data_IF_563772549580
#
_entry.id   IF_563772549580
#
_cell.length_a   1.000
_cell.length_b   1.000
_cell.length_c   1.000
_cell.angle_alpha   90.00
_cell.angle_beta   90.00
_cell.angle_gamma   90.00
#
_symmetry.space_group_name_H-M   'P 1'
#
loop_
_entity.id
_entity.type
_entity.pdbx_description
1 polymer ?
#
# COMPACT_ATOMS: atom_id res chain seq x y z
N UNK A 1 -3.43 10.46 -1.07
CA UNK A 1 -2.94 9.85 -1.75
C UNK A 1 -1.04 9.42 -0.84
N UNK A 2 -1.32 8.04 -0.77
CA UNK A 2 -0.11 6.96 0.16
C UNK A 2 0.58 6.39 -0.51
N UNK A 3 1.81 6.69 -0.91
CA UNK A 3 3.02 5.29 -1.71
C UNK A 3 3.86 5.03 -1.18
N UNK A 4 4.50 3.71 -1.17
CA UNK A 4 4.71 3.04 -0.65
C UNK A 4 6.02 2.18 -1.84
N UNK A 5 7.25 2.67 -2.03
CA UNK A 5 8.16 2.52 -2.64
C UNK A 5 8.96 0.88 -2.18
N UNK A 6 8.84 -0.23 -2.54
CA UNK A 6 9.88 -1.64 -2.13
C UNK A 6 10.90 -1.49 -3.07
N UNK A 7 12.10 -1.55 -3.33
CA UNK A 7 13.10 -1.67 -4.14
C UNK A 7 14.01 -2.73 -4.05
N UNK A 8 13.88 -3.85 -3.42
CA UNK A 8 14.71 -4.94 -3.41
C UNK A 8 13.71 -6.28 -2.37
N UNK A 9 12.25 -6.30 -3.42
CA UNK A 9 11.41 -7.44 -2.63
C UNK A 9 11.81 -8.72 -3.66
N UNK A 10 11.97 -9.70 -3.07
CA UNK A 10 11.96 -11.10 -3.42
C UNK A 10 11.28 -11.45 -4.12
N UNK A 11 9.50 -11.35 -3.90
CA UNK A 11 8.70 -11.89 -4.98
C UNK A 11 7.69 -10.46 -4.73
N UNK A 12 7.25 -9.77 -5.60
CA UNK A 12 5.94 -8.91 -5.77
C UNK A 12 4.81 -9.59 -5.91
N UNK A 13 4.78 -10.45 -6.68
CA UNK A 13 3.49 -11.83 -6.32
C UNK A 13 3.14 -11.70 -5.33
N UNK A 14 3.99 -12.49 -4.41
CA UNK A 14 3.96 -13.39 -3.34
C UNK A 14 3.39 -12.14 -2.54
N UNK A 15 3.86 -10.58 -2.24
CA UNK A 15 3.94 -9.53 -1.24
C UNK A 15 2.25 -9.42 -1.53
N UNK A 16 2.27 -9.27 -3.04
CA UNK A 16 1.00 -8.42 -3.78
C UNK A 16 -0.23 -9.74 -3.23
N UNK A 17 -0.05 -11.06 -2.98
CA UNK A 17 -0.95 -12.41 -3.01
C UNK A 17 -1.71 -12.05 -1.42
N UNK A 18 -0.09 -11.81 -0.85
CA UNK A 18 0.03 -11.57 1.08
C UNK A 18 -0.97 -10.57 1.33
N UNK A 19 -0.88 -9.69 0.55
CA UNK A 19 -1.51 -7.95 0.58
C UNK A 19 -3.09 -7.91 0.40
N UNK A 20 -3.03 -8.50 -0.12
CA UNK A 20 -4.43 -8.74 -0.95
C UNK A 20 -5.79 -9.08 0.80
N UNK A 21 -5.18 -10.34 0.99
CA UNK A 21 -6.01 -10.68 2.00
C UNK A 21 -6.00 -9.77 3.50
N UNK A 22 -4.67 -9.47 3.43
CA UNK A 22 -4.50 -8.71 5.18
C UNK A 22 -4.20 -7.42 5.30
N UNK A 23 -3.55 -6.70 4.22
CA UNK A 23 -3.82 -5.43 3.77
C UNK A 23 -4.96 -5.14 3.62
N UNK A 24 -5.27 -5.46 2.90
CA UNK A 24 -7.15 -5.24 2.25
C UNK A 24 -7.75 -5.58 3.15
N UNK A 25 -8.00 -5.88 3.95
CA UNK A 25 -8.92 -6.58 5.64
C UNK A 25 -8.55 -5.27 6.43
N UNK A 26 -7.56 -5.00 6.27
CA UNK A 26 -7.58 -3.65 7.62
C UNK A 26 -7.81 -2.00 7.04
N UNK A 27 -7.61 -2.28 5.44
CA UNK A 27 -8.14 -1.05 4.29
C UNK A 27 -9.39 -1.09 4.58
N UNK A 28 -10.13 -2.36 3.99
CA UNK A 28 -11.42 -2.14 4.09
C UNK A 28 -12.58 -1.80 5.63
N UNK A 29 -11.67 -2.20 6.89
CA UNK A 29 -12.26 -1.77 8.06
C UNK A 29 -11.85 -0.55 8.42
N UNK A 30 -10.94 0.27 7.57
CA UNK A 30 -10.42 1.80 7.98
C UNK A 30 -11.26 2.83 7.52
N UNK A 31 -11.61 3.73 8.08
CA UNK A 31 -12.71 5.10 8.15
C UNK A 31 -11.58 5.70 6.84
N UNK A 32 -12.78 6.19 5.92
CA UNK A 32 -12.08 6.81 4.71
C UNK A 32 -11.73 6.36 3.92
N UNK A 33 -11.37 5.42 3.89
CA UNK A 33 -10.77 4.55 2.64
C UNK A 33 -11.71 4.27 1.41
N UNK A 34 -10.58 4.59 0.27
CA UNK A 34 -11.16 4.92 -0.91
C UNK A 34 -10.55 3.77 -1.84
N UNK A 35 -9.21 3.14 -2.25
CA UNK A 35 -8.69 2.62 -3.12
C UNK A 35 -7.21 1.91 -2.59
N UNK A 36 -6.89 0.99 -3.17
CA UNK A 36 -5.53 0.35 -3.10
C UNK A 36 -5.18 -0.36 -3.83
N UNK A 37 -3.78 -0.35 -4.56
CA UNK A 37 -3.13 -0.53 -5.41
C UNK A 37 -1.94 -1.28 -5.28
N UNK A 38 -1.48 -2.30 -5.45
CA UNK A 38 -0.48 -2.61 -5.57
C UNK A 38 -0.07 -2.81 -6.95
N UNK A 39 1.47 -2.34 -7.25
CA UNK A 39 1.87 -2.70 -8.83
C UNK A 39 3.20 -2.96 -8.76
N UNK A 40 3.63 -4.02 -9.59
CA UNK A 40 4.94 -4.34 -9.70
C UNK A 40 5.91 -3.73 -10.86
N UNK A 41 6.51 -3.21 -10.57
CA UNK A 41 7.67 -2.24 -11.44
C UNK A 41 8.29 -3.44 -11.82
N UNK A 42 8.54 -4.32 -11.55
CA UNK A 42 9.92 -5.22 -12.23
C UNK A 42 10.88 -5.27 -11.56
N UNK A 43 11.78 -5.80 -12.14
CA UNK A 43 13.08 -5.79 -11.18
C UNK A 43 13.48 -6.09 -9.56
N UNK A 44 12.26 -6.83 -9.17
CA UNK A 44 12.14 -6.16 -7.13
C UNK A 44 11.08 -5.11 -6.92
N UNK A 45 10.52 -4.55 -7.33
CA UNK A 45 9.72 -3.01 -7.01
C UNK A 45 8.61 -3.11 -6.88
N UNK A 46 8.23 -3.29 -5.68
CA UNK A 46 6.62 -2.91 -5.52
C UNK A 46 6.37 -1.71 -5.04
N UNK A 47 5.59 -1.63 -5.61
CA UNK A 47 4.57 -0.15 -5.25
C UNK A 47 2.84 -0.19 -4.36
N UNK A 48 2.94 -0.01 -3.66
CA UNK A 48 1.58 -0.05 -2.86
C UNK A 48 1.23 1.32 -2.87
N UNK A 49 0.04 1.85 -3.20
CA UNK A 49 -0.89 2.80 -3.27
C UNK A 49 -2.23 3.32 -2.66
N UNK A 50 -2.47 3.85 -1.91
CA UNK A 50 -3.33 3.72 -1.14
C UNK A 50 -4.12 5.11 -1.40
N UNK A 51 -5.84 5.64 -1.16
CA UNK A 51 -6.16 6.43 -1.31
C UNK A 51 -7.27 6.46 -0.31
N UNK A 52 -7.39 7.57 0.73
CA UNK A 52 -8.40 7.79 1.26
C UNK A 52 -9.04 9.08 1.55
N UNK A 53 -10.20 9.58 2.26
CA UNK A 53 -10.70 11.20 2.04
C UNK A 53 -9.87 12.42 2.66
N UNK A 54 -9.00 11.87 3.77
CA UNK A 54 -8.16 12.71 4.23
C UNK A 54 -7.32 12.36 5.14
N UNK A 55 -5.94 13.02 5.42
CA UNK A 55 -4.49 12.56 5.79
C UNK A 55 -4.45 12.07 7.12
N UNK A 56 -5.08 12.44 8.04
CA UNK A 56 -5.77 11.87 9.37
C UNK A 56 -6.17 9.91 9.36
N UNK A 57 -6.84 9.76 8.88
CA UNK A 57 -7.62 8.55 8.15
C UNK A 57 -6.24 7.54 7.51
N UNK A 58 -5.74 8.17 6.60
CA UNK A 58 -4.55 7.68 5.82
C UNK A 58 -3.41 7.29 6.63
N UNK A 59 -3.05 8.44 7.73
CA UNK A 59 -2.11 8.00 8.48
C UNK A 59 -2.29 6.64 9.41
N UNK A 60 -3.39 6.98 10.37
CA UNK A 60 -4.08 5.69 11.02
C UNK A 60 -4.28 4.36 10.27
N UNK A 61 -4.31 4.34 8.82
CA UNK A 61 -4.24 3.07 8.48
C UNK A 61 -3.36 2.74 8.02
N UNK A 62 -2.12 3.74 7.72
CA UNK A 62 -1.03 3.11 7.43
C UNK A 62 -0.29 2.59 8.55
N UNK A 63 -0.40 3.20 9.50
CA UNK A 63 0.49 2.58 10.89
C UNK A 63 0.36 1.08 11.09
N UNK A 64 -1.20 0.58 10.72
CA UNK A 64 -1.95 -0.48 10.81
C UNK A 64 -1.32 -1.80 9.89
N UNK A 65 -0.89 -1.01 8.74
CA UNK A 65 -0.68 -1.92 7.66
C UNK A 65 0.84 -1.76 7.65
N UNK A 66 1.92 -1.05 8.16
CA UNK A 66 3.07 -1.14 8.60
C UNK A 66 3.21 -2.18 9.48
N UNK A 67 2.39 -2.71 10.44
CA UNK A 67 2.71 -3.46 11.71
C UNK A 67 2.44 -4.71 10.57
N UNK A 68 1.38 -5.04 9.59
CA UNK A 68 1.08 -6.27 9.25
C UNK A 68 2.34 -6.58 8.41
N UNK A 69 2.91 -5.89 7.41
CA UNK A 69 4.00 -5.82 6.55
C UNK A 69 5.37 -6.30 7.36
N UNK A 70 5.65 -5.64 8.49
CA UNK A 70 6.61 -6.24 9.28
C UNK A 70 6.62 -7.23 10.31
N UNK A 71 5.50 -8.18 10.52
CA UNK A 71 5.54 -9.13 10.90
C UNK A 71 4.98 -10.33 10.43
N UNK A 72 4.17 -10.05 8.96
CA UNK A 72 3.69 -11.13 8.16
C UNK A 72 4.47 -10.96 6.85
N UNK A 73 5.58 -10.28 6.49
CA UNK A 73 6.21 -10.22 5.31
C UNK A 73 7.47 -10.34 5.43
N UNK A 74 8.16 -10.54 6.65
CA UNK A 74 9.81 -10.69 7.06
C UNK A 74 10.35 -11.46 5.83
N UNK A 75 9.70 -12.42 5.46
CA UNK A 75 10.44 -13.22 4.78
C UNK A 75 10.60 -12.87 3.32
N UNK A 76 9.88 -11.86 2.98
CA UNK A 76 10.04 -11.31 1.42
C UNK A 76 11.17 -10.39 1.71
N UNK A 77 11.80 -9.76 2.62
CA UNK A 77 12.88 -8.88 2.85
C UNK A 77 12.65 -7.91 1.87
N UNK A 78 11.75 -7.17 3.07
CA UNK A 78 11.10 -5.65 2.05
C UNK A 78 12.07 -4.40 2.45
N UNK A 79 12.39 -4.35 3.25
CA UNK A 79 13.15 -3.33 4.13
C UNK A 79 12.28 -2.44 4.34
N UNK A 80 12.88 -1.10 4.43
CA UNK A 80 12.18 0.32 4.48
C UNK A 80 11.61 0.61 3.54
N UNK A 81 10.57 1.21 3.13
CA UNK A 81 9.99 1.58 1.86
C UNK A 81 10.34 3.33 1.89
N UNK A 82 10.53 3.53 1.00
CA UNK A 82 10.17 5.40 0.31
C UNK A 82 8.69 5.46 0.18
N UNK A 83 8.61 6.65 1.02
CA UNK A 83 7.09 7.03 1.09
C UNK A 83 7.26 8.31 0.22
N UNK A 84 5.95 8.48 -0.54
CA UNK A 84 5.50 9.55 -0.59
C UNK A 84 4.34 9.95 -0.60
N UNK A 85 3.75 10.88 0.03
CA UNK A 85 2.68 10.96 0.72
C UNK A 85 1.80 12.14 0.50
N UNK A 86 0.51 12.54 0.06
CA UNK A 86 -0.11 13.91 -0.64
C UNK A 86 -1.21 13.87 -1.12
N UNK A 87 -1.72 15.10 -1.21
CA UNK A 87 -2.96 15.38 -1.63
C UNK A 87 -3.30 15.25 -2.99
N UNK A 88 -4.50 14.74 -3.37
CA UNK A 88 -4.64 14.31 -4.60
C UNK A 88 -5.42 15.54 -5.48
N UNK A 89 -4.56 16.58 -6.38
CA UNK A 89 -4.94 17.68 -6.82
C UNK A 89 -6.07 17.32 -8.19
N UNK A 90 -5.90 16.64 -8.88
CA UNK A 90 -6.59 16.34 -9.80
C UNK A 90 -6.96 14.53 -9.81
N UNK A 91 -8.00 14.37 -10.10
CA UNK A 91 -8.67 12.53 -10.32
C UNK A 91 -9.54 12.75 -11.52
N UNK A 92 -9.11 12.09 -12.35
CA UNK A 92 -10.08 11.80 -13.39
C UNK A 92 -10.28 10.67 -13.51
N UNK A 93 -11.42 9.81 -13.59
CA UNK A 93 -11.91 8.34 -13.81
C UNK A 93 -12.64 8.64 -14.92
N UNK A 94 -12.70 7.05 -15.82
CA UNK A 94 -13.41 6.79 -16.87
C UNK A 94 -14.94 6.14 -16.35
N UNK A 95 -15.56 6.80 -16.75
CA UNK A 95 -16.99 6.05 -17.10
C UNK A 95 -17.62 5.11 -17.64
N UNK A 96 -16.30 3.90 -18.00
CA UNK A 96 -16.71 3.03 -18.83
C UNK A 96 -16.59 1.82 -17.80
#
# INVERSE_FOLDING_TARGET
MFIRKYTKVRSVADAARRAKSGVGQILKESRGFRSYYVVDGGGGVGIAVMNFEDRESANAANDKVLEFVQESLLDLNLGAPEIIAGEVLVSIESDA
#
